data_IF_959329018952
#
_entry.id   IF_959329018952
#
_cell.length_a   1.000
_cell.length_b   1.000
_cell.length_c   1.000
_cell.angle_alpha   90.00
_cell.angle_beta   90.00
_cell.angle_gamma   90.00
#
_symmetry.space_group_name_H-M   'P 1'
#
loop_
_entity.id
_entity.type
_entity.pdbx_description
1 polymer ?
#
# COMPACT_ATOMS: atom_id res chain seq x y z
N UNK A 1 4.32 29.13 3.10
CA UNK A 1 4.67 27.91 2.69
C UNK A 1 4.32 26.89 3.82
N UNK A 2 2.43 26.28 3.39
CA UNK A 2 1.57 25.24 3.84
C UNK A 2 2.43 23.80 3.41
N UNK A 3 3.81 24.00 2.72
CA UNK A 3 4.29 22.54 2.37
C UNK A 3 3.91 21.27 3.37
N UNK A 4 4.19 21.89 4.76
CA UNK A 4 4.52 20.76 5.72
C UNK A 4 3.05 20.44 5.91
N UNK A 5 1.90 20.89 5.93
CA UNK A 5 0.50 20.49 6.00
C UNK A 5 0.27 19.85 4.79
N UNK A 6 0.21 19.73 4.04
CA UNK A 6 0.24 19.13 2.39
C UNK A 6 0.95 17.83 2.82
N UNK A 7 2.54 17.96 3.11
CA UNK A 7 3.72 16.46 3.31
C UNK A 7 2.45 15.77 4.25
N UNK A 8 2.15 16.01 5.52
CA UNK A 8 1.11 15.72 7.01
C UNK A 8 0.13 15.16 6.25
N UNK A 9 -1.03 15.98 5.16
CA UNK A 9 -2.09 14.91 4.85
C UNK A 9 -2.18 14.35 3.94
N UNK A 10 -1.17 14.00 2.86
CA UNK A 10 -0.83 12.76 2.15
C UNK A 10 0.04 11.60 2.61
N UNK A 11 0.96 11.98 3.69
CA UNK A 11 1.31 10.57 4.45
C UNK A 11 0.37 10.44 5.56
N UNK A 12 -0.86 11.13 5.93
CA UNK A 12 -1.70 10.86 6.69
C UNK A 12 -2.31 9.52 6.08
N UNK A 13 -3.07 10.32 4.33
CA UNK A 13 -3.75 9.68 3.48
C UNK A 13 -3.00 8.32 2.87
N UNK A 14 -1.30 8.07 2.73
CA UNK A 14 -0.91 6.61 2.69
C UNK A 14 -1.07 6.01 3.57
N UNK A 15 -0.93 6.57 5.04
CA UNK A 15 -0.57 5.25 5.80
C UNK A 15 -2.46 5.26 6.43
N UNK A 16 -3.29 5.84 6.01
CA UNK A 16 -4.99 5.36 6.10
C UNK A 16 -5.21 4.31 4.80
N UNK A 17 -4.69 4.69 3.66
CA UNK A 17 -4.82 3.67 2.36
C UNK A 17 -4.28 2.40 2.69
N UNK A 18 -3.14 2.47 3.19
CA UNK A 18 -1.80 1.10 3.19
C UNK A 18 -2.76 0.01 4.47
N UNK A 19 -3.30 0.59 5.81
CA UNK A 19 -4.27 0.50 6.58
C UNK A 19 -5.68 -0.14 5.93
N UNK A 20 -6.76 0.07 5.16
CA UNK A 20 -7.62 -0.14 4.74
C UNK A 20 -7.48 -1.18 3.03
N UNK A 21 -6.29 -1.09 2.76
CA UNK A 21 -6.09 -2.01 1.65
C UNK A 21 -6.49 -3.34 1.73
N UNK A 22 -5.39 -3.93 2.73
CA UNK A 22 -5.42 -5.64 3.16
C UNK A 22 -7.36 -5.90 3.69
N UNK A 23 -7.93 -4.62 3.95
CA UNK A 23 -9.41 -5.27 4.16
C UNK A 23 -10.14 -5.03 2.99
N UNK A 24 -10.06 -4.41 1.94
CA UNK A 24 -10.20 -4.86 0.80
C UNK A 24 -9.94 -6.12 -0.48
N UNK A 25 -8.93 -6.75 0.58
CA UNK A 25 -8.13 -7.65 -0.21
C UNK A 25 -8.59 -9.05 0.53
N UNK A 26 -8.93 -10.12 -0.16
CA UNK A 26 -9.54 -11.51 -0.04
C UNK A 26 -8.85 -12.87 -0.82
N UNK A 27 -8.92 -13.56 0.10
CA UNK A 27 -8.57 -15.03 -1.04
C UNK A 27 -6.70 -14.80 -0.55
N UNK A 28 -6.25 -15.40 -1.59
CA UNK A 28 -4.55 -15.50 -1.58
C UNK A 28 -3.71 -13.79 -1.83
N UNK A 29 -4.53 -12.73 -2.46
CA UNK A 29 -4.26 -11.23 -2.13
C UNK A 29 -4.46 -10.84 -0.97
N UNK A 30 -4.87 -11.54 0.48
CA UNK A 30 -4.70 -11.12 1.68
C UNK A 30 -3.43 -12.21 2.47
N UNK A 31 -3.28 -13.48 1.86
CA UNK A 31 -2.34 -14.10 1.87
C UNK A 31 -1.12 -13.89 1.54
N UNK A 32 -0.52 -12.93 0.03
CA UNK A 32 0.56 -12.54 -0.07
C UNK A 32 0.89 -11.33 0.71
N UNK A 33 -0.38 -10.07 0.85
CA UNK A 33 0.21 -9.34 1.60
C UNK A 33 0.59 -9.50 2.94
N UNK A 34 0.31 -10.09 3.94
CA UNK A 34 0.67 -10.82 5.03
C UNK A 34 1.44 -11.45 4.57
N UNK A 35 2.49 -12.06 3.58
CA UNK A 35 3.89 -12.69 3.32
C UNK A 35 4.57 -11.63 3.23
N UNK A 36 4.32 -10.20 3.22
CA UNK A 36 5.25 -9.37 2.38
C UNK A 36 6.50 -8.82 4.05
N UNK A 37 7.81 -8.59 3.47
CA UNK A 37 8.43 -8.44 4.66
C UNK A 37 8.25 -7.12 5.31
N UNK A 38 8.72 -6.62 6.78
CA UNK A 38 7.86 -5.30 7.35
C UNK A 38 8.79 -4.41 6.51
N UNK A 39 8.42 -3.12 6.58
CA UNK A 39 9.22 -1.95 5.75
C UNK A 39 9.37 -2.37 4.56
N UNK A 40 8.85 -2.96 3.53
CA UNK A 40 8.89 -3.27 1.84
C UNK A 40 8.14 -2.75 1.59
N UNK A 41 7.18 -2.05 2.17
CA UNK A 41 6.08 -0.86 2.05
C UNK A 41 6.14 0.13 2.71
N UNK A 42 6.67 1.64 2.07
CA UNK A 42 6.99 2.48 2.64
C UNK A 42 5.43 3.78 2.60
N UNK A 43 4.74 3.49 1.84
CA UNK A 43 3.81 4.19 1.27
C UNK A 43 2.35 3.44 0.26
N UNK A 44 1.12 3.89 0.14
CA UNK A 44 0.22 3.30 -0.46
C UNK A 44 0.48 2.96 -2.38
N UNK A 45 1.84 3.86 -2.54
CA UNK A 45 2.19 3.40 -4.02
C UNK A 45 3.15 2.15 -3.86
N UNK A 46 4.03 2.03 -3.51
CA UNK A 46 4.67 0.67 -3.60
C UNK A 46 4.22 -0.56 -3.25
N UNK A 47 2.97 -0.37 -2.40
CA UNK A 47 2.19 -1.65 -1.98
C UNK A 47 1.27 -1.84 -3.41
N UNK A 48 0.67 -0.44 -3.95
CA UNK A 48 -0.20 -0.94 -5.65
C UNK A 48 1.22 -1.22 -6.37
N UNK A 49 1.53 -0.91 -6.40
CA UNK A 49 2.92 -1.50 -7.62
C UNK A 49 3.97 -2.57 -7.20
N UNK A 50 3.54 -3.30 -5.97
CA UNK A 50 4.01 -5.15 -5.61
C UNK A 50 2.81 -5.45 -6.17
N UNK A 51 1.31 -5.24 -5.76
CA UNK A 51 -0.08 -5.66 -5.61
C UNK A 51 -0.03 -5.92 -7.30
N UNK A 52 0.08 -4.91 -8.81
CA UNK A 52 0.06 -5.22 -9.79
C UNK A 52 1.55 -5.94 -10.38
N UNK A 53 2.68 -5.94 -9.54
CA UNK A 53 3.63 -6.67 -10.19
C UNK A 53 3.11 -8.38 -10.00
N UNK A 54 2.41 -8.16 -8.55
CA UNK A 54 1.90 -9.70 -8.11
C UNK A 54 1.03 -10.41 -9.08
N UNK A 55 0.04 -9.54 -9.50
CA UNK A 55 -1.51 -10.01 -9.84
C UNK A 55 -1.64 -9.75 -11.29
N UNK A 56 -0.85 -8.39 -12.02
CA UNK A 56 -1.43 -8.23 -12.99
C UNK A 56 0.05 -8.17 -13.93
N UNK A 57 1.07 -8.14 -13.78
CA UNK A 57 2.00 -8.56 -14.50
C UNK A 57 2.68 -9.72 -14.65
N UNK A 58 2.19 -10.48 -13.76
CA UNK A 58 2.03 -12.58 -14.66
C UNK A 58 0.90 -12.41 -15.46
N UNK A 59 1.00 -12.04 -16.41
CA UNK A 59 0.26 -11.93 -18.00
C UNK A 59 1.33 -12.85 -19.11
#
# INVERSE_FOLDING_TARGET
MHYRQLMTLDIGNDALLCKVFPASLQGQALSWFHRLPPNSVGNFRDLSEAFVGQYLCSA
#
